data_IF_180028494707
#
_entry.id   IF_180028494707
#
_cell.length_a   1.000
_cell.length_b   1.000
_cell.length_c   1.000
_cell.angle_alpha   90.00
_cell.angle_beta   90.00
_cell.angle_gamma   90.00
#
_symmetry.space_group_name_H-M   'P 1'
#
loop_
_entity.id
_entity.type
_entity.pdbx_description
1 polymer ?
#
# COMPACT_ATOMS: atom_id res chain seq x y z
N UNK A 1 -14.71 -21.63 16.82
CA UNK A 1 -13.43 -21.82 16.14
C UNK A 1 -13.47 -22.67 14.75
N UNK A 2 -13.11 -21.45 13.43
CA UNK A 2 -13.45 -21.79 12.13
C UNK A 2 -12.38 -22.91 11.58
N UNK A 3 -11.11 -22.83 12.21
CA UNK A 3 -10.04 -24.43 11.82
C UNK A 3 -10.26 -25.55 12.29
N UNK A 4 -10.96 -25.75 13.75
CA UNK A 4 -10.87 -26.90 14.38
C UNK A 4 -10.84 -28.43 13.79
N UNK A 5 -11.51 -28.47 12.93
CA UNK A 5 -11.54 -30.00 12.12
C UNK A 5 -10.19 -30.23 11.49
N UNK A 6 -9.82 -29.10 10.87
CA UNK A 6 -8.35 -28.92 10.38
C UNK A 6 -7.11 -29.61 11.25
N UNK A 7 -7.38 -28.45 12.31
CA UNK A 7 -6.19 -28.95 13.37
C UNK A 7 -6.26 -29.80 14.29
N UNK A 8 -7.77 -30.45 14.56
CA UNK A 8 -8.09 -31.98 14.71
C UNK A 8 -7.71 -33.05 14.25
N UNK A 9 -7.72 -32.69 12.33
CA UNK A 9 -7.24 -33.96 12.01
C UNK A 9 -5.97 -33.97 11.75
N UNK A 10 -5.03 -32.82 11.48
CA UNK A 10 -3.33 -32.54 12.00
C UNK A 10 -2.50 -33.57 13.23
N UNK A 11 -3.43 -32.70 14.65
CA UNK A 11 -2.95 -33.46 15.84
C UNK A 11 -3.82 -34.85 16.32
N UNK A 12 -4.30 -35.25 15.66
CA UNK A 12 -5.13 -36.30 16.28
C UNK A 12 -5.30 -37.44 15.55
N UNK A 13 -5.28 -36.94 14.25
CA UNK A 13 -5.72 -37.99 12.57
C UNK A 13 -4.52 -38.48 12.31
N UNK A 14 -3.75 -37.25 11.63
CA UNK A 14 -2.25 -37.44 11.21
C UNK A 14 -1.05 -37.53 12.10
N UNK A 15 -0.95 -36.86 13.33
CA UNK A 15 -0.12 -36.80 13.88
C UNK A 15 1.43 -35.88 13.78
N UNK A 16 1.18 -34.88 13.16
CA UNK A 16 2.41 -34.71 11.69
C UNK A 16 2.45 -33.12 12.24
N UNK A 17 3.17 -32.90 12.85
CA UNK A 17 3.60 -31.35 13.64
C UNK A 17 4.28 -30.38 12.16
N UNK A 18 5.25 -31.30 11.23
CA UNK A 18 5.72 -30.86 10.33
C UNK A 18 4.69 -30.02 9.14
N UNK A 19 3.72 -31.15 8.98
CA UNK A 19 2.52 -30.52 8.16
C UNK A 19 1.23 -29.79 8.84
N UNK A 20 1.47 -29.74 10.23
CA UNK A 20 0.74 -28.52 10.67
C UNK A 20 1.39 -27.47 10.19
N UNK A 21 2.78 -27.54 10.99
CA UNK A 21 3.08 -25.98 10.16
C UNK A 21 3.15 -25.52 8.87
N UNK A 22 3.22 -26.57 7.94
CA UNK A 22 3.30 -26.14 6.96
C UNK A 22 2.02 -25.37 6.04
N UNK A 23 1.08 -26.66 6.89
CA UNK A 23 -0.41 -25.93 6.50
C UNK A 23 -0.89 -24.65 7.19
N UNK A 24 -0.54 -24.30 7.96
CA UNK A 24 -0.32 -23.03 8.75
C UNK A 24 0.20 -21.70 8.36
N UNK A 25 1.46 -21.92 7.46
CA UNK A 25 2.26 -21.02 6.91
C UNK A 25 1.40 -20.69 5.33
N UNK A 26 1.06 -21.81 4.87
CA UNK A 26 0.25 -21.37 3.44
C UNK A 26 -1.11 -20.75 3.60
N UNK A 27 -1.57 -20.02 5.19
CA UNK A 27 -2.81 -19.58 4.95
C UNK A 27 -2.41 -18.50 4.99
N UNK A 28 -3.25 -17.39 4.95
CA UNK A 28 -3.01 -15.78 4.63
C UNK A 28 -2.44 -15.45 5.71
N UNK A 29 -1.43 -14.46 5.81
CA UNK A 29 -0.67 -13.71 6.87
C UNK A 29 -1.94 -13.81 8.27
N UNK A 30 -3.02 -12.60 8.05
CA UNK A 30 -3.94 -12.32 9.02
C UNK A 30 -5.09 -13.40 9.21
N UNK A 31 -4.80 -15.13 8.95
CA UNK A 31 -5.46 -15.94 9.25
C UNK A 31 -3.88 -17.09 10.30
N UNK A 32 -3.11 -16.73 10.48
CA UNK A 32 -1.84 -17.64 10.82
C UNK A 32 -2.46 -17.22 12.51
N UNK A 33 -2.64 -16.11 13.26
CA UNK A 33 -2.44 -15.76 14.98
C UNK A 33 -3.56 -16.24 15.33
N UNK A 34 -5.07 -16.25 13.91
CA UNK A 34 -6.32 -16.87 14.80
C UNK A 34 -6.36 -18.40 14.63
N UNK A 35 -5.32 -18.99 13.92
CA UNK A 35 -5.13 -20.37 13.98
C UNK A 35 -4.66 -21.15 15.44
N UNK A 36 -3.07 -20.11 15.48
CA UNK A 36 -2.70 -20.32 16.78
C UNK A 36 -3.69 -20.25 17.95
N UNK A 37 -4.70 -19.38 17.98
CA UNK A 37 -4.86 -19.00 19.18
C UNK A 37 -6.26 -20.09 19.28
N UNK A 38 -6.54 -20.85 18.20
CA UNK A 38 -8.05 -21.90 17.89
C UNK A 38 -6.92 -22.95 18.49
N UNK A 39 -5.35 -23.60 18.12
CA UNK A 39 -4.83 -24.18 18.66
C UNK A 39 -4.51 -24.27 19.71
N UNK A 40 -4.37 -23.05 20.96
CA UNK A 40 -4.10 -23.10 22.42
C UNK A 40 -5.66 -23.13 22.96
N UNK A 41 -6.57 -22.95 22.24
CA UNK A 41 -8.11 -22.99 23.00
C UNK A 41 -8.23 -24.57 22.89
N UNK A 42 -7.39 -25.22 21.95
CA UNK A 42 -8.01 -26.65 21.63
C UNK A 42 -7.48 -27.78 22.53
N UNK A 43 -6.17 -26.67 22.64
CA UNK A 43 -4.78 -27.70 23.44
C UNK A 43 -5.40 -27.73 24.71
N UNK A 44 -6.15 -26.50 25.32
CA UNK A 44 -6.59 -26.03 26.61
C UNK A 44 -7.74 -26.60 27.16
N UNK A 45 -8.61 -27.16 25.98
CA UNK A 45 -9.89 -28.21 26.29
C UNK A 45 -9.32 -30.00 26.16
N UNK A 46 -8.40 -29.83 25.65
CA UNK A 46 -8.09 -31.33 25.38
C UNK A 46 -6.98 -31.94 26.55
N UNK A 47 -5.88 -30.77 26.50
CA UNK A 47 -4.45 -30.94 27.14
C UNK A 47 -4.59 -31.64 28.64
N UNK A 48 -5.86 -31.61 29.40
CA UNK A 48 -5.97 -32.98 30.87
C UNK A 48 -5.72 -34.43 30.53
N UNK A 49 -5.19 -34.65 29.38
CA UNK A 49 -6.02 -36.07 28.59
C UNK A 49 -4.67 -36.00 27.61
N UNK A 50 -4.09 -35.26 27.45
CA UNK A 50 -2.68 -35.31 26.18
C UNK A 50 -1.57 -34.40 26.04
N UNK A 51 -0.01 -34.66 26.72
CA UNK A 51 0.89 -33.93 27.18
C UNK A 51 1.57 -33.43 25.78
N UNK A 52 1.60 -34.43 24.55
CA UNK A 52 2.40 -33.55 23.33
C UNK A 52 1.24 -32.41 22.73
N UNK A 53 -0.38 -31.92 23.27
CA UNK A 53 -0.75 -31.18 22.69
C UNK A 53 -0.89 -29.90 23.46
N UNK A 54 -0.34 -30.14 25.18
CA UNK A 54 -0.41 -28.96 25.94
C UNK A 54 1.49 -28.40 25.67
N UNK A 55 2.26 -29.26 25.36
CA UNK A 55 4.02 -29.25 24.75
C UNK A 55 3.82 -27.98 23.39
N UNK A 56 2.72 -28.27 22.10
CA UNK A 56 2.61 -27.63 20.86
C UNK A 56 2.37 -25.85 21.67
N UNK A 57 0.66 -26.58 22.15
CA UNK A 57 0.42 -25.46 22.90
C UNK A 57 0.97 -24.00 23.21
N UNK A 58 2.11 -24.57 23.89
CA UNK A 58 3.36 -23.99 24.72
C UNK A 58 4.36 -23.23 23.56
N UNK A 59 4.42 -23.99 22.78
CA UNK A 59 5.89 -23.60 21.42
C UNK A 59 5.47 -22.58 21.02
N UNK A 60 3.69 -22.90 20.16
CA UNK A 60 2.91 -21.35 19.32
C UNK A 60 2.85 -20.29 20.23
N UNK A 61 2.82 -20.52 21.93
CA UNK A 61 1.97 -19.50 22.49
C UNK A 61 2.92 -17.88 22.24
N UNK A 62 4.21 -18.33 22.25
CA UNK A 62 5.34 -17.23 21.62
C UNK A 62 5.43 -16.94 20.14
N UNK A 63 4.37 -17.40 19.29
CA UNK A 63 4.33 -17.28 17.84
C UNK A 63 3.46 -16.44 17.81
N UNK A 64 2.26 -16.23 18.29
CA UNK A 64 1.02 -15.08 17.64
C UNK A 64 1.52 -13.56 18.19
N UNK A 65 2.51 -13.62 19.08
CA UNK A 65 2.75 -11.75 19.53
C UNK A 65 3.76 -11.67 18.44
N UNK A 66 4.79 -12.44 18.17
CA UNK A 66 5.46 -12.35 16.85
C UNK A 66 5.09 -11.93 15.45
N UNK A 67 4.26 -12.99 14.88
CA UNK A 67 3.18 -12.63 13.89
C UNK A 67 2.55 -11.63 13.74
N UNK A 68 1.66 -11.11 14.88
CA UNK A 68 0.87 -10.14 15.09
C UNK A 68 2.14 -8.94 14.95
N UNK A 69 3.02 -8.77 14.95
CA UNK A 69 4.00 -7.48 15.26
C UNK A 69 4.35 -7.49 13.75
N UNK A 70 4.77 -8.24 12.94
CA UNK A 70 5.07 -8.52 11.84
C UNK A 70 4.21 -7.83 11.01
N UNK A 71 2.81 -8.65 10.68
CA UNK A 71 1.68 -8.13 10.14
C UNK A 71 1.32 -6.40 10.36
N UNK A 72 1.53 -6.38 11.48
CA UNK A 72 0.99 -4.91 12.18
C UNK A 72 2.33 -3.97 11.08
N UNK A 73 3.65 -4.28 11.34
CA UNK A 73 4.38 -3.66 10.45
C UNK A 73 4.55 -3.71 9.01
N UNK A 74 3.67 -4.82 8.73
CA UNK A 74 3.91 -5.05 7.28
C UNK A 74 2.66 -4.01 6.58
N UNK A 75 1.73 -4.16 7.31
CA UNK A 75 0.12 -3.08 6.88
C UNK A 75 0.82 -2.00 6.90
N UNK A 76 1.57 -1.18 8.11
CA UNK A 76 1.86 -0.28 8.37
C UNK A 76 2.41 0.51 7.10
N UNK A 77 3.55 -0.34 6.95
CA UNK A 77 4.53 -0.06 5.55
C UNK A 77 3.42 0.29 4.66
N UNK A 78 2.69 -0.82 3.77
CA UNK A 78 1.75 -0.54 2.89
C UNK A 78 0.71 0.43 2.74
N UNK A 79 0.50 0.37 4.30
CA UNK A 79 -0.81 1.90 4.62
C UNK A 79 0.40 3.37 4.17
N UNK A 80 1.50 3.17 4.76
CA UNK A 80 2.46 4.85 4.70
C UNK A 80 2.66 4.70 3.26
N UNK A 81 3.05 3.26 2.58
CA UNK A 81 3.76 3.56 1.14
C UNK A 81 2.06 4.18 0.41
N UNK A 82 0.46 3.45 0.38
CA UNK A 82 -0.53 4.26 -0.35
C UNK A 82 -0.06 5.35 -0.06
N UNK A 83 -0.61 6.21 1.00
CA UNK A 83 -1.15 7.42 1.69
C UNK A 83 0.40 8.32 0.83
N UNK A 84 1.26 8.03 0.84
CA UNK A 84 2.58 8.62 -0.08
C UNK A 84 2.58 8.90 -1.31
N UNK A 85 1.84 7.37 -2.12
CA UNK A 85 1.60 7.55 -3.51
C UNK A 85 0.09 8.73 -3.93
N UNK A 86 -1.01 8.67 -2.59
CA UNK A 86 -1.84 9.43 -3.30
C UNK A 86 -1.35 11.02 -2.64
N UNK A 87 -0.61 11.12 -1.66
CA UNK A 87 -0.04 11.99 -2.21
C UNK A 87 1.21 12.86 -2.76
N UNK A 88 1.82 12.01 -3.52
CA UNK A 88 2.43 12.45 -4.80
C UNK A 88 1.35 12.30 -5.77
N UNK A 89 0.44 12.19 -5.89
CA UNK A 89 -0.54 11.85 -7.21
C UNK A 89 -1.43 13.49 -6.94
N UNK A 90 -1.52 13.42 -5.65
CA UNK A 90 -2.43 15.07 -5.60
C UNK A 90 -1.67 16.24 -5.75
N UNK A 91 0.04 16.25 -5.51
CA UNK A 91 1.16 17.08 -5.50
C UNK A 91 1.37 17.37 -6.52
N UNK A 92 1.15 16.30 -8.04
CA UNK A 92 1.15 16.71 -9.51
C UNK A 92 0.25 16.47 -10.27
N UNK A 93 -1.27 16.63 -9.83
CA UNK A 93 -2.09 17.22 -10.06
C UNK A 93 -2.44 18.86 -9.67
N UNK A 94 -2.17 19.28 -8.68
CA UNK A 94 -1.86 20.68 -8.30
C UNK A 94 -1.12 21.45 -9.38
N UNK A 95 0.43 20.81 -9.52
CA UNK A 95 1.43 21.30 -10.56
C UNK A 95 1.00 21.19 -11.45
N UNK A 96 -0.10 20.70 -11.92
CA UNK A 96 -0.52 20.55 -13.91
C UNK A 96 -1.51 21.25 -14.02
N UNK A 97 -2.31 21.64 -12.88
CA UNK A 97 -3.22 22.91 -12.63
C UNK A 97 -3.17 24.21 -12.96
N UNK A 98 -1.80 24.38 -12.29
CA UNK A 98 -1.07 25.31 -11.84
C UNK A 98 -0.53 25.69 -13.26
N UNK A 99 0.21 25.22 -13.84
CA UNK A 99 0.91 25.16 -15.40
C UNK A 99 -0.26 25.78 -16.52
N UNK A 100 -1.43 24.94 -16.56
CA UNK A 100 -2.63 25.00 -17.07
C UNK A 100 -3.03 26.76 -17.12
N UNK A 101 -2.83 26.99 -15.86
CA UNK A 101 -3.38 28.34 -15.20
C UNK A 101 -2.43 29.42 -15.53
N UNK A 102 -0.92 29.65 -15.43
CA UNK A 102 0.05 30.25 -16.22
C UNK A 102 -0.23 30.33 -17.23
N UNK A 103 -0.21 29.51 -18.24
CA UNK A 103 -0.36 29.29 -19.77
C UNK A 103 -1.83 30.37 -20.03
N UNK A 104 -2.71 30.26 -19.30
CA UNK A 104 -4.02 30.54 -19.73
C UNK A 104 -4.01 32.44 -19.32
N UNK A 105 -3.26 32.53 -18.79
CA UNK A 105 -3.38 34.15 -17.92
C UNK A 105 -1.82 34.07 -19.41
N UNK A 106 -0.78 33.93 -19.57
CA UNK A 106 0.12 34.27 -20.13
C UNK A 106 -0.40 34.85 -21.65
N UNK A 107 -1.71 33.59 -22.17
CA UNK A 107 -2.15 33.88 -23.36
C UNK A 107 -2.49 35.16 -23.06
N UNK A 108 -3.82 34.86 -22.61
CA UNK A 108 -4.77 36.19 -22.47
C UNK A 108 -4.26 37.22 -22.20
N UNK A 109 -3.23 37.60 -21.41
CA UNK A 109 -2.30 38.97 -21.35
C UNK A 109 -1.90 39.46 -23.00
N UNK A 110 -1.15 38.67 -23.89
CA UNK A 110 -0.90 38.32 -24.96
C UNK A 110 -2.02 38.73 -26.13
N UNK A 111 -3.11 38.26 -26.24
CA UNK A 111 -4.20 38.22 -26.84
C UNK A 111 -4.59 39.70 -26.92
N UNK A 112 -5.53 39.88 -25.62
CA UNK A 112 -5.83 41.06 -25.10
C UNK A 112 -5.06 42.29 -25.11
N UNK A 113 -3.73 42.28 -25.87
CA UNK A 113 -2.87 43.54 -25.68
C UNK A 113 -3.10 43.98 -24.19
N UNK A 114 -2.74 44.05 -23.14
CA UNK A 114 -2.09 44.44 -21.79
C UNK A 114 -1.15 44.89 -22.00
N UNK A 115 -0.72 45.75 -20.91
CA UNK A 115 -0.21 46.92 -20.61
C UNK A 115 1.50 45.82 -20.76
N UNK A 116 1.67 44.20 -20.07
CA UNK A 116 2.88 43.64 -20.11
C UNK A 116 2.71 42.83 -21.62
N UNK A 117 1.88 42.96 -22.59
CA UNK A 117 2.17 41.95 -23.15
C UNK A 117 3.32 41.20 -23.80
N UNK A 118 4.15 42.50 -24.23
CA UNK A 118 5.64 41.89 -24.48
C UNK A 118 6.50 41.31 -23.11
N UNK A 119 6.22 41.53 -22.08
CA UNK A 119 6.80 40.88 -21.21
C UNK A 119 6.70 39.05 -20.88
N UNK A 120 5.02 39.41 -21.40
CA UNK A 120 4.45 37.65 -21.22
C UNK A 120 4.89 37.00 -22.39
N UNK A 121 5.43 37.66 -23.71
CA UNK A 121 5.53 36.82 -24.80
C UNK A 121 7.22 36.21 -24.64
N UNK A 122 8.07 37.15 -23.98
CA UNK A 122 8.76 36.66 -23.58
C UNK A 122 8.86 35.23 -22.74
N UNK A 123 8.40 35.55 -21.64
CA UNK A 123 7.60 34.44 -20.96
C UNK A 123 7.37 33.22 -21.60
N UNK A 124 5.94 33.62 -22.19
CA UNK A 124 5.90 32.26 -23.06
C UNK A 124 6.65 31.66 -23.75
N UNK A 125 7.57 32.01 -24.41
CA UNK A 125 8.63 31.61 -24.64
C UNK A 125 10.00 30.85 -24.49
N UNK A 126 10.23 31.27 -22.91
CA UNK A 126 10.74 30.55 -21.65
C UNK A 126 10.10 29.47 -21.22
N UNK A 127 8.81 29.68 -21.24
CA UNK A 127 7.88 28.17 -20.88
C UNK A 127 7.70 27.11 -21.63
N UNK A 128 7.87 27.29 -23.17
CA UNK A 128 7.25 26.77 -24.53
C UNK A 128 8.57 25.93 -24.60
N UNK A 129 10.19 26.88 -24.31
CA UNK A 129 11.58 26.02 -24.22
C UNK A 129 11.61 25.22 -22.84
N UNK A 130 11.08 25.41 -21.89
CA UNK A 130 11.14 24.10 -20.25
C UNK A 130 10.55 23.33 -21.01
N UNK A 131 9.06 23.24 -21.34
CA UNK A 131 8.24 22.24 -22.06
C UNK A 131 9.03 21.75 -22.98
N UNK A 132 9.51 22.13 -23.89
CA UNK A 132 10.32 21.17 -24.48
C UNK A 132 11.45 20.35 -24.34
N UNK A 133 12.22 20.84 -23.09
CA UNK A 133 13.24 20.22 -23.40
C UNK A 133 12.74 19.27 -21.80
N UNK A 134 11.95 19.34 -21.17
CA UNK A 134 11.27 18.47 -20.13
C UNK A 134 10.03 17.63 -21.39
N UNK A 135 9.73 17.65 -22.36
CA UNK A 135 8.83 16.49 -23.75
C UNK A 135 7.54 16.54 -22.88
N UNK A 136 7.10 18.18 -22.51
CA UNK A 136 6.09 18.26 -22.48
C UNK A 136 5.59 19.02 -23.04
N UNK A 137 6.15 19.28 -24.12
CA UNK A 137 5.46 20.61 -24.84
C UNK A 137 4.10 19.79 -25.59
N UNK A 138 3.29 20.89 -25.65
CA UNK A 138 1.89 20.26 -26.78
C UNK A 138 1.72 21.70 -27.67
N UNK A 139 1.68 21.84 -28.70
CA UNK A 139 1.41 22.81 -29.94
C UNK A 139 0.13 23.64 -29.80
N UNK A 140 -0.80 22.70 -29.54
CA UNK A 140 -2.58 22.95 -28.56
C UNK A 140 -2.04 23.93 -27.64
N UNK A 141 -1.56 23.75 -26.75
CA UNK A 141 -1.38 24.75 -25.57
C UNK A 141 -1.08 25.99 -26.18
N UNK A 142 -0.64 26.28 -26.77
CA UNK A 142 -0.07 27.51 -26.90
C UNK A 142 -0.35 27.97 -28.98
N UNK A 143 -1.07 27.52 -29.26
CA UNK A 143 -1.72 27.73 -30.57
C UNK A 143 -2.22 28.90 -30.79
N UNK A 144 -3.39 29.60 -29.54
CA UNK A 144 -3.74 31.05 -29.49
C UNK A 144 -2.77 31.99 -30.09
N UNK A 145 -1.12 32.20 -29.61
CA UNK A 145 0.15 32.92 -29.81
C UNK A 145 0.99 32.79 -30.48
N UNK A 146 1.07 31.33 -31.29
CA UNK A 146 2.05 30.81 -32.28
C UNK A 146 1.68 30.97 -32.97
#
# INVERSE_FOLDING_TARGET
MKYREQLLYYIIELGDEEALSAWIEEQPLLEQPDIFRELQELAAEIGGENEELEMLSEEFSGLVDQYEDIILDEKLAEANYIMAMEAQEKAAQEVEETKKGIRSYIIECIVTNQRNAQEMKQLAQQVMDLEKSTGEFNEDNWAPIL
#
